data_IF_634335162206
#
_entry.id   IF_634335162206
#
_cell.length_a   1.000
_cell.length_b   1.000
_cell.length_c   1.000
_cell.angle_alpha   90.00
_cell.angle_beta   90.00
_cell.angle_gamma   90.00
#
_symmetry.space_group_name_H-M   'P 1'
#
loop_
_entity.id
_entity.type
_entity.pdbx_description
1 polymer ?
#
# COMPACT_ATOMS: atom_id res chain seq x y z
N UNK A 1 8.97 19.48 -5.23
CA UNK A 1 8.50 18.21 -5.29
C UNK A 1 7.93 17.87 -3.99
N UNK A 2 7.20 16.85 -3.56
CA UNK A 2 7.35 16.38 -2.08
C UNK A 2 7.67 15.12 -2.07
N UNK A 3 8.28 14.88 -0.94
CA UNK A 3 8.28 13.45 -0.80
C UNK A 3 7.32 12.45 -0.43
N UNK A 4 6.91 10.82 -0.51
CA UNK A 4 5.46 10.48 -0.15
C UNK A 4 6.18 9.35 -0.16
N UNK A 5 5.12 8.54 0.73
CA UNK A 5 5.25 7.16 0.94
C UNK A 5 3.95 6.47 0.69
N UNK A 6 3.84 5.54 -0.14
CA UNK A 6 2.92 4.44 -0.83
C UNK A 6 2.58 3.67 0.00
N UNK A 7 1.14 2.93 0.46
CA UNK A 7 0.96 1.98 1.03
C UNK A 7 0.11 1.11 0.38
N UNK A 8 -0.08 -0.31 0.44
CA UNK A 8 -1.11 -1.04 0.07
C UNK A 8 -1.85 -1.14 1.37
N UNK A 9 -3.38 -1.65 1.19
CA UNK A 9 -4.02 -1.34 2.14
C UNK A 9 -4.64 -2.48 2.61
N UNK A 10 -4.62 -3.50 2.33
CA UNK A 10 -5.20 -4.83 3.07
C UNK A 10 -3.36 -5.87 2.78
N UNK A 11 -3.75 -6.10 4.18
CA UNK A 11 -2.13 -6.45 5.02
C UNK A 11 -1.20 -5.75 5.47
N UNK A 12 -1.39 -4.34 4.92
CA UNK A 12 -0.01 -2.77 5.54
C UNK A 12 -1.49 -2.26 6.70
N UNK A 13 -2.18 -1.97 6.34
CA UNK A 13 -2.78 -0.55 6.73
C UNK A 13 -3.74 -1.85 8.08
N UNK A 14 -4.90 -2.63 7.01
CA UNK A 14 -5.88 -2.90 7.85
C UNK A 14 -5.35 -4.88 7.65
N UNK A 15 -5.78 -5.77 8.61
CA UNK A 15 -5.86 -7.02 8.72
C UNK A 15 -6.70 -7.51 7.41
N UNK A 16 -6.19 -8.97 7.38
CA UNK A 16 -6.75 -9.85 6.72
C UNK A 16 -7.68 -10.69 7.25
N UNK A 17 -8.87 -10.97 6.56
CA UNK A 17 -9.90 -11.86 7.09
C UNK A 17 -9.71 -13.11 6.98
N UNK A 18 -9.62 -14.09 8.12
CA UNK A 18 -9.40 -15.53 7.14
C UNK A 18 -10.76 -16.31 7.64
N UNK A 19 -10.56 -16.72 6.09
CA UNK A 19 -12.03 -17.36 5.39
C UNK A 19 -11.80 -18.90 5.06
N UNK A 20 -12.02 -19.88 6.17
CA UNK A 20 -11.30 -21.42 5.82
C UNK A 20 -10.21 -21.54 5.97
N UNK A 21 -8.80 -20.66 5.96
CA UNK A 21 -7.54 -20.72 6.19
C UNK A 21 -7.04 -19.92 4.86
N UNK A 22 -7.80 -19.47 3.67
CA UNK A 22 -7.59 -18.07 3.20
C UNK A 22 -7.76 -17.02 3.52
N UNK A 23 -6.39 -16.25 3.16
CA UNK A 23 -6.49 -15.19 3.94
C UNK A 23 -7.08 -13.97 2.60
N UNK A 24 -8.27 -13.25 3.12
CA UNK A 24 -8.80 -12.40 1.83
C UNK A 24 -8.83 -10.83 2.85
N UNK A 25 -9.19 -10.14 1.69
CA UNK A 25 -9.76 -8.20 2.44
C UNK A 25 -10.69 -8.54 2.99
N UNK A 26 -11.22 -7.78 3.69
CA UNK A 26 -12.75 -7.37 4.26
C UNK A 26 -13.49 -7.47 3.28
N UNK A 27 -14.88 -8.00 3.54
CA UNK A 27 -16.30 -8.20 2.44
C UNK A 27 -16.97 -6.52 2.96
N UNK A 28 -16.88 -6.20 4.63
CA UNK A 28 -17.79 -5.18 5.23
C UNK A 28 -17.17 -3.98 5.62
N UNK A 29 -17.48 -3.15 5.69
CA UNK A 29 -17.03 -2.46 7.10
C UNK A 29 -16.61 -3.27 8.39
N UNK A 30 -17.59 -4.01 9.05
CA UNK A 30 -17.26 -4.62 10.07
C UNK A 30 -16.34 -5.46 10.10
N UNK A 31 -15.66 -6.39 9.13
CA UNK A 31 -14.60 -6.92 8.99
C UNK A 31 -13.56 -5.87 9.13
N UNK A 32 -13.40 -4.60 8.85
CA UNK A 32 -12.11 -3.82 8.59
C UNK A 32 -11.77 -3.41 9.91
N UNK A 33 -10.50 -3.80 10.05
CA UNK A 33 -9.48 -3.67 11.61
C UNK A 33 -8.25 -3.15 11.39
N UNK A 34 -7.59 -2.19 12.07
CA UNK A 34 -6.69 -1.84 11.58
C UNK A 34 -5.78 -2.44 12.10
N UNK A 35 -4.41 -2.50 11.55
CA UNK A 35 -2.89 -3.25 11.95
C UNK A 35 -2.59 -2.76 13.03
N UNK A 36 -2.32 -3.45 14.30
CA UNK A 36 -1.53 -3.34 15.22
C UNK A 36 -0.34 -2.15 14.69
N UNK A 37 -0.20 -0.80 15.53
CA UNK A 37 1.08 -0.01 14.37
C UNK A 37 0.67 0.92 13.37
N UNK A 38 -0.33 0.22 12.52
CA UNK A 38 -0.83 1.10 11.04
C UNK A 38 -0.76 2.92 11.71
N UNK A 39 -1.09 3.32 12.69
CA UNK A 39 -1.73 4.16 12.95
C UNK A 39 -0.78 5.09 12.97
N UNK A 40 0.49 4.79 14.00
CA UNK A 40 1.63 5.22 14.52
C UNK A 40 3.00 5.14 12.99
N UNK A 41 2.65 3.72 12.16
CA UNK A 41 3.49 4.13 11.14
C UNK A 41 2.90 5.20 10.13
N UNK A 42 1.64 5.32 9.78
CA UNK A 42 1.14 7.02 9.30
C UNK A 42 1.51 8.24 9.96
N UNK A 43 1.27 8.23 10.96
CA UNK A 43 2.05 9.40 12.10
C UNK A 43 3.77 9.84 11.82
N UNK A 44 4.17 8.57 12.18
CA UNK A 44 5.87 8.65 11.82
C UNK A 44 6.47 9.41 10.47
N UNK A 45 5.90 9.05 9.29
CA UNK A 45 6.06 9.26 8.14
C UNK A 45 5.81 10.48 7.97
N UNK A 46 4.52 10.94 8.61
CA UNK A 46 3.65 12.28 8.27
C UNK A 46 4.29 13.36 9.46
N UNK A 47 5.25 13.20 10.39
CA UNK A 47 6.27 13.67 11.38
C UNK A 47 7.79 13.97 10.77
N UNK A 48 7.92 13.01 9.60
CA UNK A 48 9.16 13.52 8.47
C UNK A 48 9.04 14.55 7.74
N UNK A 49 7.40 14.98 7.60
CA UNK A 49 6.70 15.82 6.27
C UNK A 49 6.25 14.83 4.78
N UNK A 50 6.67 13.56 5.16
CA UNK A 50 5.77 12.96 4.11
C UNK A 50 4.33 13.25 3.50
N UNK A 51 4.10 13.21 2.52
CA UNK A 51 2.85 12.68 2.50
C UNK A 51 2.42 11.33 2.40
N UNK A 52 1.35 10.86 2.65
CA UNK A 52 1.32 9.22 2.97
C UNK A 52 -0.13 9.19 1.85
N UNK A 53 -0.36 8.15 1.24
CA UNK A 53 -0.95 7.46 0.38
C UNK A 53 -1.17 6.25 0.27
N UNK A 54 -2.32 5.78 0.06
CA UNK A 54 -2.72 4.70 0.00
C UNK A 54 -3.36 3.82 -1.55
N UNK A 55 -2.31 3.00 -2.24
CA UNK A 55 -3.08 2.11 -3.51
C UNK A 55 -3.21 0.85 -3.32
N UNK A 56 -4.50 0.70 -3.76
CA UNK A 56 -5.00 -1.02 -3.35
C UNK A 56 -6.16 -1.15 -4.59
N UNK A 57 -6.02 -2.43 -4.52
CA UNK A 57 -6.75 -3.52 -5.80
C UNK A 57 -7.84 -3.78 -4.77
N UNK A 58 -9.15 -3.46 -5.18
CA UNK A 58 -10.38 -3.66 -4.88
C UNK A 58 -11.53 -4.61 -5.63
N UNK A 59 -10.67 -5.83 -6.27
CA UNK A 59 -11.56 -5.80 -7.54
C UNK A 59 -13.01 -6.85 -6.89
N UNK A 60 -13.29 -6.97 -5.54
CA UNK A 60 -14.44 -7.56 -4.87
C UNK A 60 -15.45 -7.26 -4.94
N UNK A 61 -15.43 -5.38 -5.47
CA UNK A 61 -16.72 -4.45 -5.55
C UNK A 61 -17.07 -4.57 -6.64
N UNK A 62 -16.01 -5.05 -7.89
CA UNK A 62 -16.63 -5.56 -9.71
C UNK A 62 -17.34 -6.92 -9.19
N UNK A 63 -16.88 -7.81 -8.60
CA UNK A 63 -17.40 -9.17 -8.45
C UNK A 63 -18.65 -8.80 -7.52
N UNK A 64 -19.29 -7.84 -7.28
CA UNK A 64 -20.43 -7.76 -6.26
C UNK A 64 -20.17 -8.56 -4.80
N UNK A 65 -18.92 -8.80 -4.40
CA UNK A 65 -18.83 -9.27 -3.40
C UNK A 65 -18.94 -8.18 -2.04
N UNK A 66 -18.19 -7.12 -2.11
CA UNK A 66 -18.26 -6.01 -1.07
C UNK A 66 -18.95 -4.43 -1.81
N UNK A 67 -19.98 -4.32 -0.75
CA UNK A 67 -20.55 -2.78 -1.47
C UNK A 67 -19.45 -1.64 -1.57
N UNK A 68 -19.85 -1.09 -2.63
CA UNK A 68 -19.21 0.11 -2.79
C UNK A 68 -19.30 0.78 -1.76
N UNK A 69 -20.62 1.26 -1.15
CA UNK A 69 -20.50 2.16 0.44
C UNK A 69 -19.51 1.95 1.52
N UNK A 70 -19.09 0.53 1.60
CA UNK A 70 -18.26 -0.15 2.63
C UNK A 70 -17.13 0.40 2.13
N UNK A 71 -16.61 -0.62 1.05
CA UNK A 71 -14.79 0.43 0.51
C UNK A 71 -15.03 1.83 0.39
N UNK A 72 -15.90 2.94 0.52
CA UNK A 72 -15.66 4.05 1.06
C UNK A 72 -15.03 4.37 2.08
N UNK A 73 -16.11 3.69 3.00
CA UNK A 73 -16.25 3.79 4.49
C UNK A 73 -14.91 3.41 4.91
N UNK A 74 -14.30 2.26 4.25
CA UNK A 74 -13.19 1.67 4.85
C UNK A 74 -11.72 3.15 4.31
N UNK A 75 -11.97 3.43 3.29
CA UNK A 75 -10.69 4.38 2.83
C UNK A 75 -10.82 5.53 3.82
N UNK A 76 -12.38 6.12 4.20
CA UNK A 76 -12.28 7.27 4.93
C UNK A 76 -11.72 6.80 6.10
N UNK A 77 -11.48 5.63 7.02
CA UNK A 77 -10.84 5.24 8.18
C UNK A 77 -9.37 5.24 7.37
N UNK A 78 -9.00 5.09 6.33
CA UNK A 78 -7.35 5.25 6.03
C UNK A 78 -7.18 6.67 6.34
N UNK A 79 -7.97 7.71 5.96
CA UNK A 79 -8.15 9.08 5.97
C UNK A 79 -7.79 9.77 7.60
N UNK A 80 -8.40 8.93 8.51
CA UNK A 80 -8.81 9.32 9.53
C UNK A 80 -7.12 8.88 10.05
N UNK A 81 -6.61 8.12 10.16
CA UNK A 81 -5.73 7.72 10.54
C UNK A 81 -4.39 9.07 10.46
N UNK A 82 -4.64 9.95 9.38
CA UNK A 82 -3.46 10.62 8.32
C UNK A 82 -3.23 10.23 7.34
N UNK A 83 -3.74 9.69 6.09
CA UNK A 83 -3.51 8.88 4.91
C UNK A 83 -4.09 10.59 4.23
N UNK A 84 -3.23 10.94 3.06
CA UNK A 84 -3.78 12.26 2.67
C UNK A 84 -4.40 12.04 1.58
N UNK A 85 -4.73 10.96 0.84
CA UNK A 85 -5.35 10.58 0.00
C UNK A 85 -4.87 8.88 -0.48
N UNK A 86 -5.97 8.68 -1.46
CA UNK A 86 -5.89 6.75 -2.04
C UNK A 86 -6.72 6.99 -3.07
N UNK A 87 -6.25 5.75 -3.72
CA UNK A 87 -6.75 5.49 -5.23
C UNK A 87 -7.06 3.85 -4.77
N UNK A 88 -8.25 3.64 -5.22
CA UNK A 88 -8.48 1.61 -5.76
C UNK A 88 -8.82 1.64 -7.07
N UNK A 89 -8.17 0.32 -7.80
CA UNK A 89 -8.33 -0.35 -8.49
C UNK A 89 -9.46 -1.49 -8.54
N UNK A 90 -10.69 -1.23 -9.75
CA UNK A 90 -11.96 -2.07 -9.29
C UNK A 90 -11.61 -3.33 -10.29
N UNK A 91 -11.13 -3.07 -11.24
CA UNK A 91 -11.20 -3.73 -12.60
C UNK A 91 -10.05 -4.81 -12.95
N UNK A 92 -9.58 -5.89 -12.76
CA UNK A 92 -8.59 -6.68 -13.14
C UNK A 92 -8.18 -6.54 -14.23
N UNK A 93 -6.65 -6.72 -15.02
CA UNK A 93 -5.88 -5.84 -15.98
C UNK A 93 -6.10 -4.33 -16.57
N UNK A 94 -6.99 -3.26 -15.41
CA UNK A 94 -6.64 -2.23 -16.15
C UNK A 94 -5.26 -1.26 -15.60
N UNK A 95 -5.00 -0.45 -16.61
CA UNK A 95 -3.46 0.22 -16.03
C UNK A 95 -3.49 0.43 -14.82
N UNK A 96 -4.84 0.57 -14.16
CA UNK A 96 -5.02 0.88 -12.81
C UNK A 96 -4.47 -0.14 -11.22
N UNK A 97 -4.73 -1.94 -11.69
CA UNK A 97 -4.50 -2.74 -11.29
C UNK A 97 -3.35 -3.19 -11.12
N UNK A 98 -2.82 -3.31 -9.95
CA UNK A 98 -1.10 -3.63 -9.54
C UNK A 98 -1.21 -5.05 -9.88
N UNK A 99 -0.57 -5.74 -10.72
CA UNK A 99 1.23 -5.02 -10.51
C UNK A 99 1.49 -3.73 -12.24
N UNK A 100 0.38 -3.33 -12.29
CA UNK A 100 0.50 -1.71 -13.39
C UNK A 100 0.67 -1.32 -12.04
N UNK A 101 1.09 0.02 -12.81
CA UNK A 101 1.96 1.06 -11.92
C UNK A 101 0.83 2.66 -11.58
N UNK A 102 -0.19 2.26 -12.46
CA UNK A 102 -1.68 3.71 -12.91
C UNK A 102 -1.93 4.24 -11.67
N UNK A 103 -1.79 3.68 -10.61
CA UNK A 103 -2.28 4.36 -9.73
C UNK A 103 -1.59 5.31 -8.82
N UNK A 104 0.26 4.53 -9.06
CA UNK A 104 1.50 5.68 -8.05
C UNK A 104 1.24 6.79 -9.32
N UNK A 105 1.76 6.22 -10.55
CA UNK A 105 1.79 6.96 -11.78
C UNK A 105 0.80 8.55 -11.37
N UNK A 106 -0.56 8.27 -11.51
CA UNK A 106 -1.48 9.07 -11.03
C UNK A 106 -1.53 10.40 -9.84
N UNK A 107 -1.05 9.76 -8.74
CA UNK A 107 -0.53 10.07 -7.49
C UNK A 107 0.56 10.91 -7.97
N UNK A 108 1.80 10.28 -7.99
CA UNK A 108 3.34 10.96 -8.11
C UNK A 108 2.91 12.44 -9.09
N UNK A 109 2.19 12.43 -10.46
CA UNK A 109 1.84 13.66 -10.90
C UNK A 109 1.05 14.36 -10.54
N UNK A 110 0.17 13.86 -9.58
CA UNK A 110 -1.20 14.78 -8.99
C UNK A 110 -0.07 15.64 -8.12
N UNK A 111 0.49 15.04 -7.47
CA UNK A 111 1.54 15.56 -5.92
C UNK A 111 2.55 16.27 -6.44
N UNK A 112 2.88 15.75 -7.76
CA UNK A 112 4.59 16.49 -8.30
C UNK A 112 5.83 15.64 -6.93
N UNK A 113 5.28 14.45 -7.13
CA UNK A 113 6.05 13.73 -6.10
C UNK A 113 7.73 13.32 -6.40
N UNK A 114 8.52 13.34 -5.51
CA UNK A 114 9.85 13.09 -5.95
C UNK A 114 9.96 11.79 -5.98
N UNK A 115 10.51 10.85 -6.43
CA UNK A 115 10.12 9.86 -7.03
C UNK A 115 11.35 8.90 -6.07
N UNK A 116 12.86 9.97 -6.29
CA UNK A 116 13.98 9.29 -5.53
C UNK A 116 14.25 9.59 -3.93
N UNK A 117 12.88 10.35 -3.53
CA UNK A 117 12.64 10.20 -2.17
C UNK A 117 11.64 9.57 -1.49
N UNK A 118 10.87 8.90 -2.34
CA UNK A 118 9.59 8.43 -1.95
C UNK A 118 9.56 6.59 -1.92
N UNK A 119 8.76 5.89 -1.26
CA UNK A 119 8.70 4.54 -0.77
C UNK A 119 7.36 4.03 -1.15
N UNK A 120 7.29 2.86 -1.63
CA UNK A 120 5.95 1.95 -1.53
C UNK A 120 6.16 0.97 -0.54
N UNK A 121 4.65 0.52 0.24
CA UNK A 121 5.00 -0.38 1.52
C UNK A 121 3.74 -1.53 0.67
N UNK A 122 4.27 -2.86 1.06
CA UNK A 122 3.45 -3.44 0.55
C UNK A 122 3.86 -4.93 1.04
N UNK A 123 2.85 -5.89 1.22
CA UNK A 123 2.90 -7.42 1.71
C UNK A 123 3.02 -8.29 0.65
N UNK A 124 3.06 -8.00 -0.85
CA UNK A 124 2.76 -8.86 -2.02
C UNK A 124 3.25 -8.60 -3.00
N UNK A 125 4.41 -9.55 -3.99
CA UNK A 125 4.81 -8.83 -5.40
C UNK A 125 4.17 -7.93 -6.34
N UNK A 126 3.01 -8.33 -6.04
CA UNK A 126 2.14 -6.55 -6.57
C UNK A 126 2.46 -5.45 -6.25
N UNK A 127 2.65 -5.50 -4.94
CA UNK A 127 3.29 -4.00 -4.77
C UNK A 127 4.62 -3.43 -5.09
N UNK A 128 5.48 -4.46 -4.76
CA UNK A 128 6.96 -4.04 -5.24
C UNK A 128 7.14 -3.93 -6.89
N UNK A 129 6.74 -4.71 -7.43
CA UNK A 129 6.58 -4.54 -8.74
C UNK A 129 6.05 -3.25 -9.87
N UNK A 130 4.79 -2.41 -9.26
CA UNK A 130 4.93 -1.03 -9.69
C UNK A 130 5.34 -0.06 -8.88
N UNK A 131 5.97 -0.60 -7.67
CA UNK A 131 7.27 0.13 -7.46
C UNK A 131 8.68 0.65 -7.96
N UNK A 132 9.05 -1.08 -8.03
CA UNK A 132 10.29 -0.90 -8.86
C UNK A 132 10.26 -0.05 -10.20
N UNK A 133 9.11 -0.19 -11.04
CA UNK A 133 8.60 0.06 -12.34
C UNK A 133 8.29 2.05 -12.14
N UNK A 134 7.49 2.53 -11.41
CA UNK A 134 7.69 3.35 -10.62
C UNK A 134 8.68 4.24 -10.25
N UNK A 135 9.38 3.80 -10.35
CA UNK A 135 11.42 4.02 -9.24
C UNK A 135 11.36 4.98 -8.16
N UNK A 136 10.39 4.14 -7.35
CA UNK A 136 10.45 4.26 -5.95
C UNK A 136 11.34 3.11 -5.30
N UNK A 137 11.61 3.44 -4.36
CA UNK A 137 12.19 3.00 -3.07
C UNK A 137 11.28 1.53 -2.42
N UNK A 138 11.41 0.14 -2.70
CA UNK A 138 10.28 -0.54 -2.30
C UNK A 138 10.37 -1.73 -1.24
N UNK A 139 9.48 -1.33 -0.10
CA UNK A 139 9.62 -2.11 1.13
C UNK A 139 8.58 -3.23 1.18
N UNK A 140 9.39 -4.19 1.29
CA UNK A 140 8.39 -5.73 1.62
C UNK A 140 8.23 -5.95 2.93
N UNK A 141 6.60 -5.74 3.43
CA UNK A 141 6.11 -6.17 4.48
C UNK A 141 6.21 -8.25 4.54
N UNK A 142 6.73 -8.80 5.11
CA UNK A 142 7.17 -10.18 5.22
C UNK A 142 7.92 -11.18 5.52
N UNK A 143 8.11 -11.92 5.43
CA UNK A 143 9.32 -12.94 5.69
C UNK A 143 9.87 -13.50 4.09
N UNK A 144 9.48 -13.72 3.26
CA UNK A 144 9.77 -14.81 1.84
C UNK A 144 8.92 -14.13 0.89
N UNK A 145 9.47 -12.99 0.12
CA UNK A 145 9.40 -12.33 -1.07
C UNK A 145 9.39 -13.66 -1.96
N UNK A 146 8.51 -13.92 -2.55
CA UNK A 146 8.08 -14.62 -3.94
C UNK A 146 7.50 -13.87 -5.11
N UNK A 147 7.85 -14.14 -6.16
CA UNK A 147 7.18 -13.45 -7.53
C UNK A 147 6.90 -14.21 -8.59
N UNK A 148 5.86 -14.60 -9.65
CA UNK A 148 6.03 -15.02 -10.74
C UNK A 148 7.37 -15.37 -11.75
N UNK A 149 7.34 -15.89 -12.27
CA UNK A 149 9.09 -16.18 -12.85
C UNK A 149 8.82 -14.63 -14.29
N UNK A 150 8.09 -14.59 -14.50
CA UNK A 150 8.10 -13.06 -15.55
C UNK A 150 8.84 -11.60 -14.82
N UNK A 151 8.50 -12.42 -13.51
CA UNK A 151 8.99 -10.35 -12.20
C UNK A 151 10.39 -11.41 -12.16
N UNK A 152 11.06 -12.66 -11.95
CA UNK A 152 11.39 -12.92 -10.94
C UNK A 152 13.11 -12.24 -10.67
N UNK A 153 13.18 -11.66 -11.86
CA UNK A 153 14.30 -10.32 -11.28
C UNK A 153 13.92 -8.90 -10.77
N UNK A 154 12.52 -8.96 -10.01
CA UNK A 154 12.40 -7.80 -9.30
C UNK A 154 12.73 -8.04 -7.58
N UNK A 155 13.35 -7.56 -7.10
CA UNK A 155 13.53 -8.15 -5.65
C UNK A 155 13.11 -6.58 -4.69
N UNK A 156 12.31 -6.66 -3.88
CA UNK A 156 12.27 -4.90 -2.63
C UNK A 156 13.57 -4.57 -2.82
N UNK A 157 14.06 -3.34 -2.46
CA UNK A 157 15.02 -2.96 -1.38
C UNK A 157 15.42 -3.45 -0.13
N UNK A 158 13.95 -3.39 0.44
CA UNK A 158 13.88 -3.59 1.98
C UNK A 158 13.02 -4.62 2.33
N UNK A 159 13.14 -5.54 3.17
CA UNK A 159 12.49 -6.60 3.69
C UNK A 159 12.46 -6.26 5.36
N UNK A 160 10.91 -6.25 5.77
CA UNK A 160 10.39 -6.08 7.35
C UNK A 160 9.51 -6.69 7.66
N UNK A 161 9.18 -7.01 9.11
CA UNK A 161 8.08 -7.43 9.49
C UNK A 161 6.57 -6.74 9.81
N UNK A 162 6.53 -5.84 9.41
CA UNK A 162 5.59 -5.03 9.56
C UNK A 162 5.61 -3.49 9.36
N UNK A 163 4.52 -2.63 9.10
CA UNK A 163 4.44 -1.60 8.53
C UNK A 163 5.23 -0.71 9.71
N UNK A 164 4.84 -1.13 10.77
CA UNK A 164 5.73 0.47 11.81
C UNK A 164 7.52 0.34 11.58
N UNK A 165 7.60 -1.05 11.49
CA UNK A 165 9.07 -1.36 11.18
C UNK A 165 9.41 -0.60 9.76
N UNK A 166 8.50 -0.36 8.86
CA UNK A 166 8.88 -0.31 7.15
C UNK A 166 9.13 1.47 7.59
N UNK A 167 7.76 2.19 8.11
CA UNK A 167 8.02 3.63 8.60
C UNK A 167 9.37 3.94 9.18
N UNK A 168 10.23 3.19 10.54
CA UNK A 168 11.14 3.74 11.55
C UNK A 168 12.55 3.47 10.67
N UNK A 169 12.15 2.33 9.48
CA UNK A 169 13.40 2.12 8.50
C UNK A 169 13.30 3.86 7.48
N UNK A 170 12.51 4.26 7.04
CA UNK A 170 12.26 5.39 6.48
C UNK A 170 13.12 6.59 7.25
N UNK A 171 12.94 6.61 8.00
CA UNK A 171 12.91 7.35 9.58
C UNK A 171 14.90 7.26 9.60
N UNK A 172 15.49 5.90 10.05
CA UNK A 172 16.55 6.01 10.18
C UNK A 172 17.40 5.87 8.57
N UNK A 173 16.72 6.08 7.32
CA UNK A 173 17.54 6.60 5.88
C UNK A 173 17.30 7.78 5.82
N UNK A 174 17.02 8.47 6.33
CA UNK A 174 16.40 9.89 6.15
C UNK A 174 17.69 10.68 7.32
N UNK A 175 18.25 10.09 7.82
CA UNK A 175 19.39 10.64 9.23
C UNK A 175 20.57 9.99 8.90
N UNK A 176 20.70 9.50 7.61
CA UNK A 176 22.26 8.98 7.56
C UNK A 176 22.43 9.60 5.98
#
# INVERSE_FOLDING_TARGET
>A
MVKAVFFDRDGVINELVNRDGELTAPWSIDEFKLIPGAEQAVEVVKHMGYNAFVVTNQPDVYDGILRPLDLMRMMKQCINIGIDDGLYALERGSAWYKPNNGMLETLIKMYKVDRSQSYIIGDRWKDIVPGYKSKLTTIFIGQNYLSPAQYDYIYPDYIVDNVLQACLLIEELEND
#
